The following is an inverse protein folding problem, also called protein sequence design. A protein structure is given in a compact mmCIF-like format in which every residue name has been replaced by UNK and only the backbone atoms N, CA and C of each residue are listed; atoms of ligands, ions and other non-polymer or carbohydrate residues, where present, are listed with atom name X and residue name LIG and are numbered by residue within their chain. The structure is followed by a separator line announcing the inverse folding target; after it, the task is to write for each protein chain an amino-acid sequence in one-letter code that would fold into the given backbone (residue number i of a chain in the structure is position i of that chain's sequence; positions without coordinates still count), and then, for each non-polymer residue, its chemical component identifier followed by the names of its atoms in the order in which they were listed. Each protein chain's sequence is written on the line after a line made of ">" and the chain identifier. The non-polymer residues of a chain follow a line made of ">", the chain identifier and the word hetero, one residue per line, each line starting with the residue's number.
data_IF_833540357285
#
_entry.id   IF_833540357285
#
_cell.length_a   1.000
_cell.length_b   1.000
_cell.length_c   1.000
_cell.angle_alpha   90.00
_cell.angle_beta   90.00
_cell.angle_gamma   90.00
#
_symmetry.space_group_name_H-M   'P 1'
#
loop_
_entity.id
_entity.type
_entity.pdbx_description
1 polymer ?
#
# COMPACT_ATOMS: atom_id res chain seq x y z
N UNK A 1 -19.79 10.40 -3.44
CA UNK A 1 -18.79 11.36 -2.92
C UNK A 1 -16.79 10.90 -2.84
N UNK A 2 -16.22 11.00 -2.02
CA UNK A 2 -14.63 10.58 -2.28
C UNK A 2 -15.21 9.51 -0.81
N UNK A 3 -14.45 8.18 -1.26
CA UNK A 3 -14.49 7.42 0.20
C UNK A 3 -13.73 8.01 0.84
N UNK A 4 -14.41 7.51 1.88
CA UNK A 4 -13.18 8.51 3.83
C UNK A 4 -12.35 6.85 4.06
N UNK A 5 -10.71 7.00 3.87
CA UNK A 5 -9.82 6.51 4.42
C UNK A 5 -9.87 6.48 5.91
N UNK A 6 -10.25 7.77 6.57
CA UNK A 6 -9.60 7.67 7.83
C UNK A 6 -8.21 8.28 7.99
N UNK A 7 -7.49 8.18 9.19
CA UNK A 7 -6.06 8.86 9.44
C UNK A 7 -5.11 7.94 9.13
N UNK A 8 -5.97 6.26 9.66
CA UNK A 8 -5.03 5.20 9.79
C UNK A 8 -5.75 3.86 9.07
N UNK A 9 -5.16 3.26 8.76
CA UNK A 9 -5.72 1.68 7.86
C UNK A 9 -4.59 0.96 8.09
N UNK A 10 -5.01 -0.73 7.43
CA UNK A 10 -3.83 -1.61 7.57
C UNK A 10 -3.35 -2.11 6.11
N UNK A 11 -2.51 -2.14 6.11
CA UNK A 11 -1.89 -2.57 4.82
C UNK A 11 -1.97 -4.06 4.72
N UNK A 12 -2.16 -5.12 3.68
CA UNK A 12 -2.19 -6.40 4.41
C UNK A 12 -1.96 -6.91 2.66
N UNK A 13 -1.49 -7.91 2.17
CA UNK A 13 -1.11 -9.10 0.97
C UNK A 13 -1.88 -9.53 0.63
N UNK A 14 -2.47 -9.71 -0.36
CA UNK A 14 -3.80 -10.26 -1.40
C UNK A 14 -3.85 -11.63 -0.67
N UNK A 15 -2.88 -12.43 -0.59
CA UNK A 15 -2.62 -13.75 -0.10
C UNK A 15 -3.59 -13.82 1.54
N UNK A 16 -3.37 -12.60 1.96
CA UNK A 16 -4.01 -12.97 3.43
C UNK A 16 -5.23 -12.57 3.34
N UNK A 17 -5.93 -13.23 2.31
CA UNK A 17 -7.46 -12.57 2.46
C UNK A 17 -8.05 -13.88 2.04
N UNK A 18 -7.61 -14.66 1.11
CA UNK A 18 -8.21 -16.10 0.39
C UNK A 18 -8.72 -17.02 1.09
N UNK A 19 -8.30 -16.75 2.58
CA UNK A 19 -9.03 -17.82 4.12
C UNK A 19 -10.57 -17.58 4.55
N UNK A 20 -10.89 -19.11 4.70
CA UNK A 20 -12.16 -18.73 5.06
C UNK A 20 -12.54 -17.98 6.57
N UNK A 21 -11.39 -17.66 7.20
CA UNK A 21 -11.69 -16.41 8.43
C UNK A 21 -11.50 -15.62 7.80
N UNK A 22 -11.41 -14.88 6.54
CA UNK A 22 -11.47 -13.90 5.77
C UNK A 22 -12.08 -12.34 6.43
N UNK A 23 -13.49 -13.02 6.13
CA UNK A 23 -14.70 -12.45 6.58
C UNK A 23 -14.56 -12.34 7.88
N UNK A 24 -14.25 -12.61 9.40
CA UNK A 24 -14.24 -12.73 10.29
C UNK A 24 -13.15 -11.58 10.73
N UNK A 25 -12.10 -11.34 10.02
CA UNK A 25 -11.10 -10.49 10.36
C UNK A 25 -10.93 -9.36 9.54
N UNK A 26 -12.02 -9.64 8.18
CA UNK A 26 -12.07 -8.03 7.85
C UNK A 26 -13.29 -7.25 8.76
N UNK A 27 -14.36 -8.08 9.81
CA UNK A 27 -15.08 -7.31 10.39
C UNK A 27 -14.39 -6.95 11.67
N UNK A 28 -13.40 -7.78 12.19
CA UNK A 28 -12.38 -7.24 13.49
C UNK A 28 -11.94 -5.72 12.92
N UNK A 29 -11.49 -5.67 12.02
CA UNK A 29 -10.84 -4.18 11.36
C UNK A 29 -11.76 -3.03 11.62
N UNK A 30 -13.26 -3.61 10.96
CA UNK A 30 -13.89 -2.81 11.08
C UNK A 30 -14.17 -2.57 12.56
N UNK A 31 -14.54 -3.40 13.30
CA UNK A 31 -14.97 -3.26 14.65
C UNK A 31 -13.72 -2.22 15.67
N UNK A 32 -12.37 -2.67 15.12
CA UNK A 32 -11.61 -1.91 16.04
C UNK A 32 -11.32 -0.24 15.42
N UNK A 33 -12.15 0.18 14.48
CA UNK A 33 -12.25 1.28 14.03
C UNK A 33 -10.98 2.06 12.52
N UNK A 34 -10.34 1.23 12.02
CA UNK A 34 -9.27 1.33 11.35
C UNK A 34 -10.09 1.72 9.97
N UNK A 35 -10.01 2.88 9.40
CA UNK A 35 -10.74 3.32 8.42
C UNK A 35 -10.39 2.56 7.01
N UNK A 36 -9.22 2.29 7.09
CA UNK A 36 -9.42 1.65 5.64
C UNK A 36 -8.48 0.43 5.62
N UNK A 37 -8.86 -0.98 4.66
CA UNK A 37 -7.87 -1.92 4.26
C UNK A 37 -7.43 -2.32 2.79
N UNK A 38 -5.83 -1.59 3.25
CA UNK A 38 -5.04 -1.98 1.83
C UNK A 38 -4.80 -3.36 0.63
N UNK A 39 -5.00 -3.71 0.63
CA UNK A 39 -5.17 -4.97 -0.31
C UNK A 39 -3.85 -4.96 -1.18
N UNK A 40 -2.55 -5.41 -0.89
CA UNK A 40 -1.36 -5.46 -1.49
C UNK A 40 -1.50 -6.27 -2.60
N UNK A 41 -0.94 -6.29 -4.19
CA UNK A 41 -1.07 -7.33 -4.87
C UNK A 41 -2.60 -7.51 -5.30
N UNK A 42 -3.92 -7.09 -5.43
CA UNK A 42 -5.32 -7.39 -5.61
C UNK A 42 -4.96 -7.87 -7.21
N UNK A 43 -6.09 -9.07 -7.14
CA UNK A 43 -6.53 -9.26 -9.00
C UNK A 43 -7.08 -8.23 -9.19
N UNK A 44 -6.93 -7.85 -10.85
CA UNK A 44 -7.96 -6.82 -11.28
C UNK A 44 -9.78 -7.79 -11.04
N UNK A 45 -9.99 -8.54 -11.11
CA UNK A 45 -11.40 -8.77 -11.11
C UNK A 45 -11.92 -8.28 -9.70
N UNK A 46 -11.09 -7.76 -8.84
CA UNK A 46 -11.84 -6.97 -7.39
C UNK A 46 -12.46 -8.02 -6.56
N UNK A 47 -12.45 -9.16 -6.83
CA UNK A 47 -13.09 -10.31 -6.13
C UNK A 47 -13.06 -10.43 -4.78
N UNK A 48 -11.49 -10.22 -4.16
CA UNK A 48 -11.13 -9.91 -2.85
C UNK A 48 -11.82 -9.15 -2.16
N UNK A 49 -11.34 -7.78 -2.71
CA UNK A 49 -11.95 -6.53 -1.93
C UNK A 49 -13.29 -6.44 -1.91
N UNK A 50 -14.19 -7.44 -3.16
CA UNK A 50 -15.61 -7.29 -2.90
C UNK A 50 -16.06 -7.58 -1.58
N UNK A 51 -15.61 -9.32 -1.30
CA UNK A 51 -15.53 -10.24 -0.04
C UNK A 51 -14.89 -9.26 1.26
N UNK A 52 -13.91 -8.59 1.31
CA UNK A 52 -14.05 -7.78 2.29
C UNK A 52 -15.15 -6.44 2.74
N UNK A 53 -15.43 -6.10 1.43
CA UNK A 53 -16.55 -5.32 1.69
C UNK A 53 -17.85 -5.69 2.20
N UNK A 54 -18.40 -6.97 1.58
CA UNK A 54 -19.34 -7.86 2.25
C UNK A 54 -19.35 -7.98 3.44
N UNK A 55 -18.14 -8.47 4.11
CA UNK A 55 -17.90 -8.49 5.87
C UNK A 55 -17.58 -7.82 6.76
N UNK A 56 -17.99 -5.98 6.47
CA UNK A 56 -17.54 -5.01 6.79
C UNK A 56 -18.98 -4.01 7.08
N UNK A 57 -19.23 -3.27 7.85
CA UNK A 57 -20.29 -2.08 7.63
C UNK A 57 -19.51 -0.77 7.01
N UNK A 58 -18.50 0.18 7.81
CA UNK A 58 -17.82 0.71 7.95
C UNK A 58 -16.34 1.35 6.88
N UNK A 59 -15.53 0.02 7.23
CA UNK A 59 -14.41 -0.26 7.01
C UNK A 59 -14.35 0.25 4.95
N UNK A 60 -13.59 1.15 4.68
CA UNK A 60 -13.13 1.25 3.35
C UNK A 60 -12.16 0.22 2.63
N UNK A 61 -12.53 0.15 1.33
CA UNK A 61 -11.19 -1.19 0.88
C UNK A 61 -10.16 -0.50 -0.52
N UNK A 62 -8.96 -0.36 -0.43
CA UNK A 62 -8.30 0.04 -1.46
C UNK A 62 -7.18 -0.93 -1.84
N UNK A 63 -6.90 -1.17 -3.13
CA UNK A 63 -6.08 -1.47 -3.45
C UNK A 63 -4.94 -1.38 -3.59
N UNK A 64 -3.36 -1.81 -3.33
CA UNK A 64 -2.26 -1.73 -3.38
C UNK A 64 -1.44 -2.08 -3.73
N UNK A 65 -1.10 -2.98 -4.98
CA UNK A 65 -1.85 -1.74 -6.09
C UNK A 65 -2.54 -3.46 -7.16
N UNK A 66 -3.34 -2.93 -7.70
CA UNK A 66 -4.11 -3.65 -9.09
C UNK A 66 -2.61 -3.02 -10.57
N UNK A 67 -2.09 -4.23 -10.65
CA UNK A 67 -1.15 -4.14 -11.65
C UNK A 67 -2.05 -3.52 -13.52
N UNK A 68 -1.61 -2.76 -13.44
CA UNK A 68 -1.66 -2.33 -15.38
C UNK A 68 -1.24 -3.34 -16.01
N UNK A 69 -0.26 -4.17 -16.05
CA UNK A 69 0.01 -4.76 -17.01
C UNK A 69 -0.96 -6.42 -17.36
N UNK A 70 -1.57 -6.16 -15.93
CA UNK A 70 -2.20 -7.62 -15.83
C UNK A 70 -3.33 -7.59 -16.63
N UNK A 71 -4.08 -6.16 -16.79
CA UNK A 71 -5.58 -6.64 -17.13
C UNK A 71 -5.80 -5.00 -18.29
N UNK A 72 -6.47 -5.05 -18.79
CA UNK A 72 -7.03 -4.06 -19.75
C UNK A 72 -7.94 -3.32 -18.90
N UNK A 73 -8.39 -1.67 -19.11
CA UNK A 73 -8.88 0.04 -19.03
C UNK A 73 -10.42 -0.97 -18.62
N UNK A 74 -10.89 -1.19 -19.67
CA UNK A 74 -12.21 -1.95 -19.56
C UNK A 74 -12.85 -2.80 -18.84
N UNK A 75 -12.23 -3.74 -18.76
CA UNK A 75 -12.74 -4.56 -17.80
C UNK A 75 -12.64 -4.55 -16.46
N UNK A 76 -11.53 -3.55 -16.09
CA UNK A 76 -10.79 -3.03 -14.93
C UNK A 76 -11.81 -2.17 -14.51
N UNK A 77 -12.57 -1.24 -15.48
CA UNK A 77 -14.11 -0.34 -15.21
C UNK A 77 -15.20 -0.95 -15.25
N UNK A 78 -15.51 -1.80 -15.45
CA UNK A 78 -16.51 -2.63 -15.50
C UNK A 78 -16.57 -3.25 -13.78
N UNK A 79 -15.43 -3.62 -13.18
CA UNK A 79 -14.90 -4.46 -12.55
C UNK A 79 -15.63 -3.29 -10.96
N UNK A 80 -14.54 -2.06 -11.06
CA UNK A 80 -15.10 -0.81 -10.30
C UNK A 80 -16.07 -0.63 -10.13
N UNK A 81 -17.19 -0.04 -11.22
CA UNK A 81 -18.02 0.09 -11.00
C UNK A 81 -19.83 -0.92 -10.46
N UNK A 82 -19.27 -2.44 -10.67
CA UNK A 82 -19.64 -3.50 -9.68
C UNK A 82 -19.59 -3.19 -8.48
N UNK A 83 -18.35 -2.62 -8.14
CA UNK A 83 -18.06 -2.53 -6.33
C UNK A 83 -18.76 -1.10 -5.94
N UNK A 84 -18.49 -0.34 -6.68
CA UNK A 84 -19.14 1.70 -6.36
C UNK A 84 -20.55 1.07 -6.35
N UNK A 85 -21.02 0.56 -7.17
CA UNK A 85 -22.34 0.55 -6.98
C UNK A 85 -23.07 -0.36 -6.17
N UNK A 86 -22.76 -0.97 -5.22
CA UNK A 86 -22.97 -2.55 -4.81
C UNK A 86 -21.78 -1.48 -2.62
N UNK A 87 -21.37 -1.34 -2.98
CA UNK A 87 -20.99 -0.17 -2.02
C UNK A 87 -20.43 1.41 -1.81
N UNK A 88 -21.77 1.67 -2.04
CA UNK A 88 -20.99 3.09 -2.39
C UNK A 88 -20.06 4.33 -1.37
N UNK A 89 -19.25 4.40 -1.93
CA UNK A 89 -18.00 5.06 -1.35
C UNK A 89 -17.56 4.99 -0.16
N UNK A 90 -17.11 3.25 -0.43
CA UNK A 90 -16.44 2.24 0.12
C UNK A 90 -15.03 1.46 -0.28
N UNK A 91 -15.17 1.93 -2.05
CA UNK A 91 -13.84 1.36 -2.41
C UNK A 91 -13.04 2.27 -2.90
N UNK A 92 -11.64 2.22 -2.58
CA UNK A 92 -10.96 2.97 -3.83
C UNK A 92 -9.95 2.12 -4.63
N UNK A 93 -9.64 2.28 -5.97
CA UNK A 93 -9.22 1.71 -7.11
C UNK A 93 -7.15 2.31 -7.17
N UNK A 94 -6.64 1.25 -6.42
CA UNK A 94 -5.12 2.16 -6.84
C UNK A 94 -4.42 0.70 -7.34
N UNK A 95 -4.00 1.66 -8.19
CA UNK A 95 -3.29 1.23 -9.52
C UNK A 95 -1.70 1.47 -9.59
N UNK A 96 -1.12 0.64 -10.43
CA UNK A 96 0.25 0.52 -10.56
C UNK A 96 1.15 -0.20 -11.32
N UNK A 97 2.63 0.41 -11.61
CA UNK A 97 3.17 -0.52 -12.69
C UNK A 97 4.39 -1.36 -12.37
N UNK A 98 4.09 -2.00 -10.91
CA UNK A 98 4.54 -3.39 -10.76
C UNK A 98 6.33 -2.76 -10.70
N UNK A 99 7.03 -3.89 -10.83
CA UNK A 99 8.58 -3.77 -11.45
C UNK A 99 8.54 -4.96 -12.06
N UNK A 100 9.95 -4.37 -13.02
CA UNK A 100 10.74 -5.08 -13.93
C UNK A 100 10.87 -6.59 -14.37
N UNK A 101 11.19 -7.08 -13.17
CA UNK A 101 11.02 -8.39 -12.36
C UNK A 101 9.76 -9.11 -12.64
N UNK A 102 9.20 -8.35 -12.38
CA UNK A 102 8.06 -9.31 -12.12
C UNK A 102 7.02 -9.32 -13.97
N UNK A 103 7.06 -7.96 -14.42
CA UNK A 103 6.27 -7.96 -15.85
C UNK A 103 7.13 -8.68 -16.55
N UNK A 104 8.05 -9.22 -16.44
CA UNK A 104 9.26 -9.68 -17.90
C UNK A 104 8.77 -11.00 -17.23
N UNK A 105 8.46 -11.69 -15.94
CA UNK A 105 7.80 -12.69 -15.66
C UNK A 105 6.70 -12.75 -16.30
N UNK A 106 5.98 -12.22 -16.14
CA UNK A 106 4.95 -12.15 -17.53
C UNK A 106 4.74 -12.46 -18.63
N UNK A 107 6.10 -12.24 -19.27
CA UNK A 107 6.37 -12.21 -20.94
C UNK A 107 6.01 -10.96 -21.45
N UNK A 108 5.86 -9.81 -20.46
CA UNK A 108 5.86 -8.56 -20.94
C UNK A 108 7.12 -7.59 -20.88
N UNK A 109 7.19 -7.04 -22.14
CA UNK A 109 7.79 -5.75 -22.05
C UNK A 109 7.87 -4.60 -21.27
N UNK A 110 9.19 -4.25 -20.08
CA UNK A 110 8.95 -3.65 -19.19
C UNK A 110 9.56 -2.04 -19.93
N UNK A 111 8.78 -1.51 -20.79
CA UNK A 111 9.66 -0.06 -21.23
C UNK A 111 9.02 1.03 -21.00
N UNK A 112 9.04 2.27 -20.93
CA UNK A 112 8.63 3.92 -20.27
C UNK A 112 7.49 3.65 -19.45
N UNK A 113 7.35 2.93 -18.23
CA UNK A 113 6.13 2.85 -17.08
C UNK A 113 5.49 3.75 -16.77
N UNK A 114 6.26 5.22 -16.72
CA UNK A 114 4.69 6.30 -16.35
C UNK A 114 4.13 6.49 -18.07
N UNK A 115 5.15 6.30 -19.03
CA UNK A 115 4.05 6.39 -19.92
C UNK A 115 2.58 5.21 -20.19
N UNK A 116 3.25 3.91 -20.13
CA UNK A 116 2.10 3.26 -19.99
C UNK A 116 0.90 3.39 -18.93
N UNK A 117 1.18 3.29 -17.62
CA UNK A 117 0.58 4.00 -17.17
C UNK A 117 -0.27 5.42 -17.13
N UNK A 118 0.21 5.88 -18.26
CA UNK A 118 -0.77 7.27 -18.62
C UNK A 118 -1.52 6.69 -19.56
N UNK A 119 -1.03 5.94 -20.54
CA UNK A 119 -2.40 5.38 -21.17
C UNK A 119 -2.55 4.45 -21.11
N UNK A 120 -2.77 3.52 -19.95
CA UNK A 120 -3.80 3.10 -18.81
C UNK A 120 -4.73 3.55 -18.59
N UNK A 121 -4.78 4.76 -17.77
CA UNK A 121 -5.57 6.15 -17.11
C UNK A 121 -6.06 6.69 -18.45
N UNK A 122 -5.41 6.93 -19.89
CA UNK A 122 -6.68 7.67 -21.12
C UNK A 122 -7.26 6.16 -21.18
N UNK A 123 -7.10 5.41 -21.25
CA UNK A 123 -8.06 3.67 -21.33
C UNK A 123 -9.57 3.89 -20.32
N UNK A 124 -8.84 4.46 -19.28
CA UNK A 124 -10.11 3.96 -17.61
C UNK A 124 -10.89 5.21 -18.00
N UNK A 125 -10.61 6.41 -18.61
CA UNK A 125 -11.11 7.86 -18.73
C UNK A 125 -11.91 7.93 -19.95
N UNK A 126 -11.61 7.12 -21.68
CA UNK A 126 -12.36 6.44 -22.31
C UNK A 126 -13.23 5.09 -22.76
N UNK A 127 -13.39 4.78 -21.27
CA UNK A 127 -14.30 3.36 -21.39
C UNK A 127 -15.50 4.12 -21.48
N UNK A 128 -16.44 3.06 -21.52
CA UNK A 128 -18.21 3.39 -21.93
C UNK A 128 -18.88 4.08 -20.39
N UNK A 129 -17.85 3.29 -19.10
CA UNK A 129 -18.26 4.33 -17.76
C UNK A 129 -17.06 4.36 -17.26
N UNK A 130 -16.98 5.85 -17.45
CA UNK A 130 -14.84 5.88 -17.00
C UNK A 130 -14.93 6.15 -15.01
N UNK A 131 -13.59 5.49 -15.11
CA UNK A 131 -13.80 5.26 -13.45
C UNK A 131 -13.13 6.76 -12.82
N UNK A 132 -13.54 7.70 -12.10
CA UNK A 132 -13.60 9.14 -12.15
C UNK A 132 -12.12 9.21 -11.44
N UNK A 133 -11.31 10.38 -11.48
CA UNK A 133 -10.30 10.72 -11.07
C UNK A 133 -10.20 10.31 -9.34
N UNK A 134 -10.59 10.94 -8.82
CA UNK A 134 -11.61 10.99 -7.40
C UNK A 134 -11.85 9.71 -7.54
N UNK A 135 -11.57 8.39 -7.62
CA UNK A 135 -12.36 6.74 -7.57
C UNK A 135 -10.72 6.09 -7.27
N UNK A 136 -9.38 6.61 -7.70
CA UNK A 136 -8.48 6.16 -8.12
C UNK A 136 -7.36 6.92 -7.27
N UNK A 137 -6.23 5.52 -6.84
CA UNK A 137 -5.01 6.41 -6.30
C UNK A 137 -4.12 5.65 -7.06
N UNK A 138 -2.26 6.28 -6.90
CA UNK A 138 -1.38 5.95 -7.81
C UNK A 138 0.09 5.16 -6.92
N UNK A 139 0.23 4.22 -7.26
CA UNK A 139 1.37 3.69 -6.35
C UNK A 139 2.43 4.85 -6.85
N UNK A 140 3.00 5.53 -6.42
CA UNK A 140 3.57 6.78 -7.15
C UNK A 140 4.97 6.91 -5.83
N UNK A 141 6.36 6.86 -6.22
CA UNK A 141 7.27 7.13 -5.49
C UNK A 141 8.34 8.51 -6.18
N UNK A 142 8.56 8.58 -7.28
CA UNK A 142 9.41 9.36 -8.01
C UNK A 142 8.54 10.53 -8.59
N UNK A 143 8.88 11.65 -8.27
CA UNK A 143 8.34 13.44 -8.87
C UNK A 143 7.47 13.03 -9.66
N UNK A 144 7.91 12.76 -11.12
CA UNK A 144 6.87 12.79 -12.53
C UNK A 144 5.66 11.64 -12.23
N UNK A 145 6.05 10.29 -11.18
CA UNK A 145 4.81 9.71 -10.50
C UNK A 145 3.99 10.32 -9.99
N UNK A 146 4.33 11.32 -8.84
CA UNK A 146 3.91 12.26 -8.17
C UNK A 146 2.62 13.45 -8.48
N UNK A 147 3.41 13.80 -9.82
CA UNK A 147 2.72 14.76 -10.62
C UNK A 147 1.74 14.19 -11.33
N UNK A 148 1.92 12.85 -11.69
CA UNK A 148 0.94 12.35 -12.93
C UNK A 148 -0.39 11.92 -11.50
N UNK A 149 0.01 11.25 -10.48
CA UNK A 149 -1.00 11.19 -8.97
C UNK A 149 -1.77 12.17 -9.48
N UNK A 150 -1.36 13.98 -9.12
CA UNK A 150 -1.99 14.91 -8.69
C UNK A 150 -2.86 15.29 -9.79
N UNK A 151 -2.31 14.95 -11.00
CA UNK A 151 -3.10 15.23 -12.37
C UNK A 151 -4.25 14.66 -12.33
N UNK A 152 -4.20 13.12 -12.35
CA UNK A 152 -4.92 12.03 -13.26
C UNK A 152 -5.30 11.27 -12.48
N UNK A 153 -5.26 11.25 -10.61
CA UNK A 153 -6.20 10.73 -9.16
C UNK A 153 -6.24 11.49 -8.23
N UNK A 154 -6.91 10.77 -7.74
CA UNK A 154 -7.24 11.13 -6.18
C UNK A 154 -5.48 11.37 -5.30
N UNK A 155 -4.66 10.93 -5.29
CA UNK A 155 -3.35 11.52 -5.12
C UNK A 155 -2.87 10.30 -4.98
N UNK A 156 -1.59 9.87 -4.31
CA UNK A 156 -0.81 8.59 -4.20
C UNK A 156 -0.40 7.92 -2.59
N UNK A 157 0.31 6.71 -3.31
CA UNK A 157 -0.01 5.84 -2.42
C UNK A 157 1.47 5.36 -2.51
N UNK A 158 2.74 5.90 -1.89
CA UNK A 158 4.24 5.62 -1.29
C UNK A 158 4.51 4.31 -0.75
N UNK A 159 5.10 3.39 -1.12
CA UNK A 159 5.57 2.34 -0.39
C UNK A 159 6.86 2.27 -0.34
N UNK A 160 7.11 1.36 0.94
CA UNK A 160 8.36 1.20 1.27
C UNK A 160 9.32 2.73 1.35
N UNK A 161 9.21 3.56 2.16
CA UNK A 161 9.45 5.11 2.48
C UNK A 161 9.80 5.34 3.78
N UNK A 162 10.39 6.29 4.26
CA UNK A 162 10.33 6.90 5.44
C UNK A 162 9.26 8.49 6.01
N UNK A 163 9.05 8.80 6.78
CA UNK A 163 8.80 9.99 6.58
C UNK A 163 9.22 11.53 6.37
N UNK A 164 10.48 11.47 6.31
CA UNK A 164 11.21 11.88 5.88
C UNK A 164 11.10 12.12 3.97
N UNK A 165 10.91 11.35 3.56
CA UNK A 165 10.35 10.89 2.34
C UNK A 165 9.13 11.49 2.19
N UNK A 166 7.99 11.26 2.93
CA UNK A 166 6.75 11.89 2.99
C UNK A 166 6.48 13.69 2.97
N UNK A 167 7.52 14.00 3.99
CA UNK A 167 7.85 15.87 3.33
C UNK A 167 7.13 15.68 2.06
N UNK A 168 9.32 15.67 1.63
CA UNK A 168 9.31 15.54 0.01
C UNK A 168 8.52 15.23 -1.24
N UNK A 169 7.43 14.49 -0.75
CA UNK A 169 6.10 13.86 -1.78
C UNK A 169 4.79 14.77 -1.06
N UNK A 170 4.75 15.23 -0.45
CA UNK A 170 4.05 16.17 -0.01
C UNK A 170 4.03 17.37 -0.43
N UNK A 171 5.40 17.87 -0.79
CA UNK A 171 5.95 19.14 -1.54
C UNK A 171 5.73 18.92 -3.36
N UNK A 172 6.04 17.86 -3.58
CA UNK A 172 5.80 17.62 -4.88
C UNK A 172 4.53 17.11 -5.71
N UNK A 173 3.61 16.23 -4.46
CA UNK A 173 2.53 16.61 -4.85
C UNK A 173 1.74 17.47 -4.57
N UNK A 174 1.65 18.96 -4.19
CA UNK A 174 1.31 19.78 -3.86
C UNK A 174 -0.35 19.79 -2.27
N UNK A 175 -0.52 21.17 -1.90
CA UNK A 175 -2.12 20.42 -1.11
C UNK A 175 -3.11 20.35 -2.16
N UNK A 176 -3.67 19.25 -0.89
CA UNK A 176 -5.24 18.65 -1.57
C UNK A 176 -4.93 17.14 -2.35
N UNK A 177 -4.54 17.10 -3.04
CA UNK A 177 -4.45 15.65 -3.88
C UNK A 177 -4.17 14.72 -2.03
N UNK A 178 -4.64 13.04 -1.85
CA UNK A 178 -4.18 12.24 -1.46
C UNK A 178 -3.16 11.87 -0.86
N UNK A 179 -2.12 11.59 0.02
CA UNK A 179 -0.71 11.02 0.12
C UNK A 179 -1.05 10.44 1.30
N UNK A 180 -1.00 8.67 1.38
CA UNK A 180 -1.29 7.85 1.66
C UNK A 180 -0.34 6.80 2.01
N UNK A 181 1.29 6.87 2.76
CA UNK A 181 2.43 6.11 2.63
C UNK A 181 1.92 4.89 3.06
N UNK A 182 2.69 4.02 2.98
CA UNK A 182 2.74 2.34 4.52
C UNK A 182 3.48 2.45 4.92
N UNK A 183 3.25 2.06 6.32
CA UNK A 183 4.29 1.83 7.64
C UNK A 183 4.53 0.87 7.97
N UNK A 184 5.59 0.17 7.70
CA UNK A 184 5.80 -1.06 8.30
C UNK A 184 6.51 -1.14 9.85
N UNK A 185 5.75 -2.19 10.47
CA UNK A 185 5.59 -2.02 11.59
C UNK A 185 5.83 -3.64 12.37
N UNK A 186 7.01 -3.70 13.08
CA UNK A 186 7.22 -5.10 14.02
C UNK A 186 7.21 -4.96 15.37
N UNK A 187 6.36 -5.76 15.95
CA UNK A 187 5.87 -5.78 17.23
C UNK A 187 6.62 -7.02 18.59
N UNK A 188 8.06 -6.61 17.86
CA UNK A 188 9.16 -6.89 19.14
C UNK A 188 9.95 -5.75 19.46
N UNK A 189 10.39 -5.91 21.01
CA UNK A 189 11.68 -5.43 21.65
C UNK A 189 12.71 -5.64 21.73
N UNK A 190 13.04 -6.83 21.29
CA UNK A 190 14.48 -7.37 20.71
C UNK A 190 15.07 -6.86 19.56
N UNK A 191 16.08 -6.05 19.15
CA UNK A 191 16.45 -5.65 18.34
C UNK A 191 16.97 -6.46 17.62
N UNK A 192 17.28 -7.83 18.17
CA UNK A 192 17.86 -8.60 16.92
C UNK A 192 16.79 -9.09 16.45
N UNK A 193 15.78 -9.72 17.07
CA UNK A 193 14.52 -10.24 16.61
C UNK A 193 13.72 -9.61 15.67
N UNK A 194 13.48 -7.93 15.99
CA UNK A 194 12.45 -7.25 15.24
C UNK A 194 13.43 -6.79 13.77
N UNK A 195 14.66 -7.23 14.07
CA UNK A 195 15.75 -6.71 12.49
C UNK A 195 15.42 -7.70 11.53
N UNK A 196 16.21 -9.07 12.24
CA UNK A 196 15.76 -9.94 11.70
C UNK A 196 14.60 -10.22 10.86
N UNK A 197 13.23 -10.41 11.74
CA UNK A 197 12.38 -10.19 10.90
C UNK A 197 11.96 -8.93 10.06
N UNK A 198 12.02 -8.78 10.26
CA UNK A 198 12.36 -6.78 9.22
C UNK A 198 12.81 -6.98 7.73
N UNK A 199 14.02 -7.41 8.06
CA UNK A 199 14.84 -8.25 6.98
C UNK A 199 14.06 -9.29 6.01
N UNK A 200 13.55 -10.17 6.65
CA UNK A 200 13.02 -11.19 6.04
C UNK A 200 11.83 -10.89 4.67
N UNK A 201 11.39 -9.44 4.97
CA UNK A 201 10.47 -8.72 4.05
C UNK A 201 11.61 -7.91 3.30
N UNK A 202 12.58 -6.81 4.09
CA UNK A 202 13.50 -6.20 3.25
C UNK A 202 14.13 -6.94 2.09
N UNK A 203 14.46 -7.76 2.16
CA UNK A 203 15.72 -8.35 1.87
C UNK A 203 15.03 -9.05 -0.50
N UNK A 204 13.44 -9.05 -0.27
CA UNK A 204 12.96 -8.84 -2.27
C UNK A 204 12.78 -7.52 -1.90
N UNK A 205 13.31 -6.58 -1.36
CA UNK A 205 12.89 -5.28 -2.16
C UNK A 205 14.14 -4.90 -2.37
N UNK A 206 14.79 -4.97 -1.41
CA UNK A 206 16.51 -5.06 -2.04
C UNK A 206 17.08 -5.15 -3.36
N UNK A 207 16.03 -6.45 -3.98
CA UNK A 207 16.66 -6.91 -5.24
C UNK A 207 15.82 -6.15 -6.18
N UNK A 208 15.26 -4.84 -5.75
CA UNK A 208 14.25 -4.41 -7.02
C UNK A 208 14.97 -2.83 -7.50
N UNK A 209 15.62 -2.48 -8.38
CA UNK A 209 16.28 -1.42 -8.76
C UNK A 209 15.66 0.17 -8.78
N UNK A 210 14.23 0.23 -8.80
CA UNK A 210 13.26 1.11 -8.46
C UNK A 210 13.87 1.35 -7.14
N UNK A 211 13.62 0.79 -6.04
CA UNK A 211 13.49 0.73 -4.79
C UNK A 211 14.64 1.12 -4.07
N UNK A 212 15.79 0.21 -4.76
CA UNK A 212 16.87 0.81 -4.08
C UNK A 212 17.30 1.92 -4.87
N UNK A 213 16.91 2.68 -5.92
CA UNK A 213 17.14 4.01 -6.59
C UNK A 213 16.34 5.01 -5.46
N UNK A 214 15.25 4.91 -5.20
CA UNK A 214 14.77 5.67 -4.27
C UNK A 214 14.91 5.82 -2.82
N UNK A 215 15.85 4.36 -2.37
CA UNK A 215 16.43 4.69 -1.02
C UNK A 215 17.74 5.56 -1.10
N UNK A 216 18.40 5.39 -2.34
CA UNK A 216 19.44 6.25 -2.35
C UNK A 216 19.25 7.71 -2.68
N UNK A 217 17.91 8.03 -2.86
CA UNK A 217 17.22 9.60 -3.42
C UNK A 217 17.05 10.09 -1.92
N UNK A 218 17.04 8.79 -0.78
CA UNK A 218 16.64 9.37 0.36
C UNK A 218 17.78 9.48 1.39
N UNK A 219 19.17 9.47 1.07
CA UNK A 219 20.86 8.71 1.57
C UNK A 219 21.16 7.76 1.88
N UNK A 220 20.77 6.80 1.76
CA UNK A 220 21.00 5.30 1.79
C UNK A 220 21.99 4.78 0.47
N UNK A 221 23.36 4.73 1.19
CA UNK A 221 24.10 4.26 0.52
C UNK A 221 24.38 2.70 -0.14
N UNK A 222 25.55 2.64 -1.33
CA UNK A 222 25.54 0.98 -0.97
C UNK A 222 25.88 0.00 -0.13
N UNK A 223 25.97 0.19 0.96
CA UNK A 223 26.34 -0.60 2.05
C UNK A 223 25.48 -0.57 3.37
N UNK A 224 24.19 0.40 3.02
CA UNK A 224 22.76 0.74 3.71
C UNK A 224 22.19 -0.44 2.78
N UNK A 225 22.49 -0.80 1.49
CA UNK A 225 21.32 -1.24 1.04
C UNK A 225 22.01 -2.67 0.57
N UNK A 226 23.16 -3.14 0.99
CA UNK A 226 23.62 -4.44 0.23
C UNK A 226 23.10 -5.80 1.35
N UNK A 227 23.15 -6.83 0.74
CA UNK A 227 22.66 -7.80 1.17
C UNK A 227 21.30 -8.00 1.87
N UNK A 228 21.05 -8.35 3.33
CA UNK A 228 19.47 -8.05 3.74
C UNK A 228 19.78 -6.29 4.50
N UNK A 229 19.83 -5.46 4.34
CA UNK A 229 20.15 -4.07 4.04
C UNK A 229 20.59 -3.80 6.01
N UNK A 230 21.37 -2.55 6.13
CA UNK A 230 22.06 -2.47 7.52
C UNK A 230 20.61 -1.82 8.48
N UNK A 231 21.48 -1.94 9.93
CA UNK A 231 20.60 -1.26 10.70
C UNK A 231 19.67 -0.46 10.81
N UNK A 232 20.61 0.80 10.23
CA UNK A 232 20.38 1.92 9.85
C UNK A 232 19.05 1.85 9.06
N UNK A 233 19.41 1.35 8.07
CA UNK A 233 18.29 1.53 7.42
C UNK A 233 17.09 0.49 7.25
N UNK A 234 17.06 -0.31 8.07
CA UNK A 234 15.89 -1.42 8.82
C UNK A 234 15.16 0.11 9.43
N UNK A 235 15.75 0.46 10.67
CA UNK A 235 15.15 1.32 11.57
C UNK A 235 14.86 2.47 10.99
N UNK A 236 15.14 3.03 9.88
CA UNK A 236 14.44 4.05 8.91
C UNK A 236 12.99 3.82 8.48
N UNK A 237 13.32 2.05 8.11
CA UNK A 237 11.99 1.88 7.50
C UNK A 237 11.06 0.92 7.90
N UNK A 238 11.35 0.75 9.29
CA UNK A 238 10.58 -0.46 9.92
C UNK A 238 10.08 0.47 11.10
N UNK A 239 8.96 0.49 11.63
CA UNK A 239 9.04 0.72 13.11
C UNK A 239 8.70 -0.54 13.78
N UNK A 240 9.82 -0.62 14.72
CA UNK A 240 9.71 -1.83 15.31
C UNK A 240 9.83 -1.59 17.08
N UNK A 241 9.16 -2.38 17.69
CA UNK A 241 9.38 -2.21 19.72
C UNK A 241 7.85 -2.42 19.65
N UNK A 242 7.57 -1.37 20.95
CA UNK A 242 5.97 -1.48 21.69
C UNK A 242 5.06 -1.10 20.51
N UNK A 243 3.77 -1.33 21.10
CA UNK A 243 2.68 -0.73 20.21
C UNK A 243 3.00 0.87 20.40
N UNK A 244 3.28 1.60 20.90
CA UNK A 244 3.55 3.41 21.37
C UNK A 244 4.23 3.61 20.39
N UNK A 245 5.53 3.19 20.48
CA UNK A 245 6.74 3.45 19.45
C UNK A 245 6.65 3.14 17.80
N UNK A 246 5.59 2.35 17.65
CA UNK A 246 4.51 1.91 16.02
C UNK A 246 3.91 3.46 16.06
N UNK A 247 3.02 4.05 16.98
CA UNK A 247 2.07 4.42 16.93
C UNK A 247 2.73 5.48 16.72
N UNK A 248 3.75 6.31 17.47
CA UNK A 248 4.64 6.99 17.17
C UNK A 248 5.20 7.42 15.85
N UNK A 249 5.69 6.29 15.02
CA UNK A 249 6.51 6.60 13.41
C UNK A 249 4.95 6.82 12.67
N UNK A 250 4.03 6.42 12.62
CA UNK A 250 2.77 6.90 12.20
C UNK A 250 2.28 8.40 12.39
N UNK A 251 1.93 8.85 13.56
CA UNK A 251 2.33 9.88 13.58
C UNK A 251 3.44 10.89 13.15
N UNK A 252 4.42 10.56 12.77
CA UNK A 252 5.45 11.23 11.87
C UNK A 252 5.61 11.20 10.90
N UNK A 253 4.58 10.37 9.93
CA UNK A 253 4.09 10.30 8.39
C UNK A 253 2.78 10.86 8.48
N UNK A 254 2.10 11.33 9.69
CA UNK A 254 0.90 12.35 9.63
C UNK A 254 1.26 13.87 9.84
N UNK A 255 2.10 14.22 10.52
CA UNK A 255 2.95 15.11 10.82
C UNK A 255 3.97 16.05 9.66
N UNK A 256 4.57 14.96 8.91
CA UNK A 256 5.14 15.05 7.34
C UNK A 256 4.24 15.41 6.58
N UNK A 257 3.32 15.16 6.86
CA UNK A 257 1.66 15.56 5.53
C UNK A 257 1.39 14.32 4.90
N UNK A 258 1.00 13.60 5.29
CA UNK A 258 0.23 11.88 4.82
C UNK A 258 -0.98 12.94 5.18
N UNK A 259 -2.01 12.40 4.65
CA UNK A 259 -3.31 12.58 4.76
C UNK A 259 -4.16 10.89 5.91
N UNK A 260 -3.35 10.03 5.12
CA UNK A 260 -3.55 8.79 5.75
C UNK A 260 -2.46 8.07 5.93
N UNK A 261 -2.25 6.61 7.02
CA UNK A 261 -0.85 5.66 6.49
C UNK A 261 -1.79 4.49 6.81
N UNK A 262 -1.45 3.50 5.75
CA UNK A 262 -1.54 2.34 5.80
C UNK A 262 -0.51 1.85 6.31
N UNK A 263 -0.77 1.00 7.68
CA UNK A 263 0.02 0.40 8.65
C UNK A 263 0.18 -1.09 8.53
N UNK A 264 1.43 -1.51 7.77
CA UNK A 264 1.57 -3.30 7.46
C UNK A 264 2.15 -3.82 8.81
N UNK A 265 1.90 -4.89 9.26
CA UNK A 265 2.46 -5.46 10.63
C UNK A 265 3.69 -6.42 9.43
N UNK A 266 4.45 -6.62 9.97
CA UNK A 266 5.60 -7.80 9.60
C UNK A 266 5.11 -8.67 10.82
N UNK A 267 4.83 -9.65 10.58
CA UNK A 267 5.21 -10.84 11.95
C UNK A 267 5.02 -12.29 11.27
N UNK A 268 5.97 -12.43 12.26
CA UNK A 268 6.58 -14.40 11.74
C UNK A 268 5.73 -15.33 11.48
N UNK A 269 4.03 -14.77 11.70
CA UNK A 269 2.90 -16.06 10.88
C UNK A 269 2.38 -15.31 9.90
N UNK A 270 3.71 -14.64 8.94
CA UNK A 270 3.28 -14.36 7.29
C UNK A 270 4.80 -14.89 6.78
N UNK A 271 4.32 -15.92 6.08
CA UNK A 271 5.15 -16.69 5.18
C UNK A 271 4.77 -15.76 3.47
N UNK A 272 6.56 -15.03 3.17
CA UNK A 272 5.89 -14.60 2.03
C UNK A 272 6.29 -15.18 0.92
N UNK A 273 7.39 -16.22 1.14
CA UNK A 273 7.74 -17.30 0.07
C UNK A 273 6.78 -18.03 -0.63
N UNK A 274 5.68 -18.68 0.89
CA UNK A 274 4.82 -19.66 0.70
C UNK A 274 3.31 -19.26 0.27
N UNK A 275 3.50 -17.52 0.27
CA UNK A 275 2.34 -16.43 0.13
C UNK A 275 1.11 -16.99 0.80
N UNK A 276 1.74 -17.17 2.29
CA UNK A 276 0.26 -17.70 3.45
C UNK A 276 0.52 -16.70 4.76
N UNK A 277 -0.22 -17.02 5.34
CA UNK A 277 -0.67 -16.60 7.03
C UNK A 277 -0.83 -15.38 7.23
N UNK A 278 -1.25 -14.55 8.00
CA UNK A 278 -1.70 -12.88 8.45
C UNK A 278 -0.98 -12.77 9.67
N UNK A 279 -1.10 -11.16 10.01
CA UNK A 279 -1.03 -11.18 11.25
C UNK A 279 -1.86 -11.52 12.17
N UNK A 280 -1.69 -11.54 13.32
CA UNK A 280 -2.66 -11.86 14.36
C UNK A 280 -3.58 -10.89 14.49
N UNK A 281 -5.13 -11.09 14.96
CA UNK A 281 -5.84 -10.07 15.37
C UNK A 281 -5.08 -9.41 16.86
N UNK A 282 -4.16 -10.05 17.54
CA UNK A 282 -3.85 -9.46 18.94
C UNK A 282 -2.95 -8.42 18.48
N UNK A 283 -1.90 -8.94 17.34
CA UNK A 283 -1.07 -7.28 16.77
C UNK A 283 -1.98 -6.38 16.42
N UNK A 284 -3.10 -6.15 15.56
CA UNK A 284 -4.05 -5.22 14.99
C UNK A 284 -4.89 -4.79 16.60
N UNK A 285 -5.34 -5.40 17.09
CA UNK A 285 -5.80 -4.90 18.32
C UNK A 285 -4.63 -3.76 19.62
N UNK A 286 -3.54 -4.28 19.50
CA UNK A 286 -2.51 -3.60 19.82
C UNK A 286 -2.22 -2.64 19.75
N UNK A 287 -1.84 -2.58 18.51
CA UNK A 287 -1.94 -1.04 17.48
C UNK A 287 -2.91 -0.43 17.62
N UNK A 288 -4.38 -0.81 17.27
CA UNK A 288 -5.35 0.12 17.19
C UNK A 288 -5.29 1.00 18.27
N UNK A 289 -5.28 0.09 19.96
CA UNK A 289 -5.19 0.74 21.68
C UNK A 289 -4.49 2.28 21.25
N UNK A 290 -3.56 1.91 20.75
CA UNK A 290 -2.50 3.26 20.16
C UNK A 290 -2.51 4.51 19.05
N UNK A 291 -3.69 3.68 18.26
CA UNK A 291 -3.73 4.55 16.94
C UNK A 291 -5.17 4.96 16.66
N UNK A 292 -5.80 5.07 17.79
CA UNK A 292 -7.45 5.27 17.36
C UNK A 292 -7.73 6.02 18.48
#
# INVERSE_FOLDING_TARGET
>A
MAVSLGRVGVWSPSFAWTGSDAAAAAAELDALGYGALWIGAAPADLALPEQVLAASGRLAVATGIVNVWTTEPGPLAAAYHRLDAAYPDRFLLGLGISHARVVEGLGREYTRPLAHLGQFLDGLDGADDPVPAQARVLAALRPRALELAARRARGAHPYLVTPEYTVAARAALGDGPLLAPDQKVVLATDPTEARELARSNLRYYLTLPNYVANLAALGFDADDVAGSGSDRLVDALYAWGTPAQAAQRVRDHLDAGADHVAVQVISADVDLANRSGRPTVAEWRALAAELL
#
